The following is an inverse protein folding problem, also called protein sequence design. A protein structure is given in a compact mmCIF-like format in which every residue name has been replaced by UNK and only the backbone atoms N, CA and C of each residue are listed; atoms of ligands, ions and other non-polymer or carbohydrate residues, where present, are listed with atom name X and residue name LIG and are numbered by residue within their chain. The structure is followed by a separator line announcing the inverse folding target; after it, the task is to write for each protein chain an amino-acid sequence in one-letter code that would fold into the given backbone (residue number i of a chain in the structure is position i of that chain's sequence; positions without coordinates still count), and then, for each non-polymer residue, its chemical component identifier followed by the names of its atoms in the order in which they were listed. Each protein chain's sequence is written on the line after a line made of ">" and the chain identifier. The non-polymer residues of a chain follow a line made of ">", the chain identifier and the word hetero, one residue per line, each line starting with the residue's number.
data_IF_815614768042
#
_entry.id   IF_815614768042
#
_cell.length_a   1.000
_cell.length_b   1.000
_cell.length_c   1.000
_cell.angle_alpha   90.00
_cell.angle_beta   90.00
_cell.angle_gamma   90.00
#
_symmetry.space_group_name_H-M   'P 1'
#
loop_
_entity.id
_entity.type
_entity.pdbx_description
1 polymer ?
#
# COMPACT_ATOMS: atom_id res chain seq x y z
N UNK A 1 7.24 0.54 -12.66
CA UNK A 1 7.75 1.71 -12.11
C UNK A 1 8.45 2.04 -10.61
N UNK A 2 7.61 0.80 -10.38
CA UNK A 2 7.85 0.59 -8.44
C UNK A 2 9.62 0.19 -8.28
N UNK A 3 10.08 -1.38 -8.86
CA UNK A 3 11.31 -1.62 -9.36
C UNK A 3 12.28 -0.39 -9.16
N UNK A 4 12.16 0.30 -10.06
CA UNK A 4 13.09 1.47 -10.70
C UNK A 4 13.02 2.51 -9.47
N UNK A 5 12.20 2.79 -9.25
CA UNK A 5 12.16 3.59 -7.99
C UNK A 5 12.87 3.07 -6.26
N UNK A 6 12.36 1.94 -6.13
CA UNK A 6 13.24 0.94 -5.13
C UNK A 6 14.49 1.07 -5.33
N UNK A 7 15.16 0.49 -6.56
CA UNK A 7 16.62 0.38 -6.97
C UNK A 7 17.31 2.46 -6.67
N UNK A 8 16.56 3.40 -7.96
CA UNK A 8 17.19 4.62 -7.39
C UNK A 8 17.26 5.35 -5.99
N UNK A 9 16.31 4.59 -4.79
CA UNK A 9 16.54 5.21 -3.96
C UNK A 9 17.29 4.17 -2.75
N UNK A 10 17.30 3.29 -3.17
CA UNK A 10 18.17 1.93 -2.19
C UNK A 10 16.98 1.77 -1.37
N UNK A 11 15.60 1.42 -1.64
CA UNK A 11 14.69 0.31 -0.53
C UNK A 11 14.70 -0.28 -0.40
N UNK A 12 14.61 -0.66 0.65
CA UNK A 12 14.18 -2.49 0.68
C UNK A 12 12.49 -2.17 0.65
N UNK A 13 12.03 -2.88 -0.51
CA UNK A 13 10.51 -3.47 -0.84
C UNK A 13 9.95 -4.31 0.29
N UNK A 14 10.31 -5.09 1.33
CA UNK A 14 10.06 -5.52 2.42
C UNK A 14 9.15 -4.26 3.65
N UNK A 15 10.13 -3.07 3.46
CA UNK A 15 9.99 -1.88 4.32
C UNK A 15 9.16 -0.65 3.70
N UNK A 16 8.70 -1.21 1.98
CA UNK A 16 7.92 -0.21 1.32
C UNK A 16 6.20 -0.52 1.48
N UNK A 17 5.12 0.45 1.58
CA UNK A 17 4.05 0.24 1.57
C UNK A 17 3.45 0.78 -0.05
N UNK A 18 3.02 0.31 -1.13
CA UNK A 18 2.24 0.92 -2.26
C UNK A 18 1.29 1.30 -1.54
N UNK A 19 0.55 2.57 -1.74
CA UNK A 19 -0.77 3.63 -1.58
C UNK A 19 -1.47 3.87 -3.21
N UNK A 20 -2.51 3.01 -3.28
CA UNK A 20 -3.27 3.65 -4.60
C UNK A 20 -4.64 3.43 -4.36
N UNK A 21 -5.20 4.39 -5.51
CA UNK A 21 -6.81 4.53 -4.96
C UNK A 21 -7.68 2.78 -6.27
N UNK A 22 -6.60 2.41 -6.76
CA UNK A 22 -7.17 1.10 -7.15
C UNK A 22 -6.57 -0.07 -7.20
N UNK A 23 -7.00 -1.38 -7.54
CA UNK A 23 -6.88 -2.69 -7.34
C UNK A 23 -5.51 -2.80 -7.81
N UNK A 24 -5.33 -2.16 -8.93
CA UNK A 24 -4.01 -2.95 -9.70
C UNK A 24 -3.00 -1.79 -9.24
N UNK A 25 -3.28 -1.00 -8.52
CA UNK A 25 -1.73 -0.43 -7.57
C UNK A 25 -1.26 -1.15 -6.55
N UNK A 26 -2.01 -1.84 -6.11
CA UNK A 26 -2.11 -2.89 -4.94
C UNK A 26 -1.60 -3.61 -5.07
N UNK A 27 -1.83 -4.52 -6.18
CA UNK A 27 -1.28 -5.70 -7.13
C UNK A 27 0.14 -5.56 -7.70
N UNK A 28 0.22 -3.85 -7.95
CA UNK A 28 1.84 -3.87 -8.76
C UNK A 28 2.56 -3.82 -7.59
N UNK A 29 2.07 -3.31 -6.44
CA UNK A 29 3.19 -3.13 -4.93
C UNK A 29 3.34 -4.61 -4.37
N UNK A 30 2.16 -5.53 -4.72
CA UNK A 30 2.88 -7.14 -4.12
C UNK A 30 3.63 -7.88 -4.87
N UNK A 31 3.62 -7.26 -6.51
CA UNK A 31 4.28 -7.95 -7.44
C UNK A 31 5.97 -7.66 -7.26
N UNK A 32 5.77 -6.28 -6.56
CA UNK A 32 7.28 -5.71 -6.51
C UNK A 32 7.86 -6.06 -5.34
N UNK A 33 6.85 -6.88 -4.33
CA UNK A 33 7.65 -7.24 -3.42
C UNK A 33 7.23 -6.02 -1.59
N UNK A 34 6.38 -5.43 -2.00
CA UNK A 34 5.56 -4.20 -0.88
C UNK A 34 4.54 -5.27 -0.25
N UNK A 35 4.24 -4.57 0.45
CA UNK A 35 2.99 -4.11 0.86
C UNK A 35 2.05 -3.36 0.27
N UNK A 36 0.60 -3.71 0.00
CA UNK A 36 0.32 -3.26 -1.00
C UNK A 36 -1.31 -2.62 -0.01
N UNK A 37 -1.56 -1.69 0.16
CA UNK A 37 -2.65 -0.75 0.61
C UNK A 37 -3.58 0.49 -0.18
N UNK A 38 -5.07 0.00 -0.34
CA UNK A 38 -6.05 0.60 -0.84
C UNK A 38 -6.51 1.86 0.00
N UNK A 39 -7.09 3.25 -0.85
CA UNK A 39 -7.21 4.32 -0.69
C UNK A 39 -8.61 4.60 -1.22
N UNK A 40 -9.72 3.90 -0.86
CA UNK A 40 -11.03 4.33 -1.75
C UNK A 40 -12.21 4.95 -0.22
N UNK A 41 -11.63 6.20 -0.56
CA UNK A 41 -12.60 7.00 0.38
C UNK A 41 -14.35 6.85 -0.26
N UNK A 42 -14.27 6.64 -1.14
CA UNK A 42 -16.02 6.41 -1.70
C UNK A 42 -16.54 4.88 -2.38
N UNK A 43 -15.34 4.05 -2.05
CA UNK A 43 -16.04 2.46 -1.94
C UNK A 43 -15.94 1.69 -3.52
N UNK A 44 -15.61 2.26 -4.09
CA UNK A 44 -15.08 1.86 -5.66
C UNK A 44 -14.49 0.75 -6.25
N UNK A 45 -14.05 0.69 -5.10
CA UNK A 45 -13.05 -1.18 -5.16
C UNK A 45 -13.21 -1.67 -3.96
N UNK A 46 -14.06 -1.28 -3.52
CA UNK A 46 -14.57 -2.34 -1.88
C UNK A 46 -14.69 -3.52 -2.15
N UNK A 47 -13.90 -4.22 -1.46
CA UNK A 47 -13.35 -5.80 -1.32
C UNK A 47 -13.19 -6.52 -2.73
N UNK A 48 -12.35 -5.98 -3.39
CA UNK A 48 -11.63 -5.59 -4.89
C UNK A 48 -9.97 -6.21 -4.36
N UNK A 49 -9.56 -5.55 -3.81
CA UNK A 49 -8.41 -5.59 -3.56
C UNK A 49 -7.58 -6.66 -2.78
N UNK A 50 -6.73 -7.29 -3.56
CA UNK A 50 -5.95 -8.69 -2.14
C UNK A 50 -4.76 -7.84 -1.27
N UNK A 51 -5.69 -6.91 -0.14
CA UNK A 51 -4.76 -6.98 1.09
C UNK A 51 -5.91 -6.31 1.79
N UNK A 52 -5.82 -6.42 2.99
CA UNK A 52 -6.01 -6.47 4.27
C UNK A 52 -6.51 -4.85 4.58
N UNK A 53 -5.27 -3.85 4.03
CA UNK A 53 -5.11 -2.89 4.55
C UNK A 53 -6.12 -1.95 3.14
N UNK A 54 -7.43 -1.30 3.94
CA UNK A 54 -8.12 -0.28 3.22
C UNK A 54 -8.40 0.75 3.72
N UNK A 55 -8.46 2.04 3.36
CA UNK A 55 -8.26 3.18 4.10
C UNK A 55 -9.05 4.37 3.56
N UNK A 56 -10.25 4.55 4.45
CA UNK A 56 -12.01 5.45 3.54
C UNK A 56 -11.14 6.97 3.67
N UNK A 57 -10.18 7.07 4.35
CA UNK A 57 -9.67 8.62 4.78
C UNK A 57 -7.99 8.80 5.03
N UNK A 58 -7.87 10.79 4.06
CA UNK A 58 -6.27 10.62 4.50
C UNK A 58 -5.98 10.64 6.03
N UNK A 59 -7.38 10.94 7.19
CA UNK A 59 -6.91 10.66 8.49
C UNK A 59 -6.68 9.43 9.35
N UNK A 60 -7.37 8.25 8.40
CA UNK A 60 -7.48 6.70 8.70
C UNK A 60 -5.73 6.38 8.28
N UNK A 61 -5.16 6.95 7.20
CA UNK A 61 -3.75 6.29 6.54
C UNK A 61 -3.17 7.01 6.97
N UNK A 62 -3.06 8.26 7.94
CA UNK A 62 -2.24 8.63 8.58
C UNK A 62 -2.05 8.17 9.82
N UNK A 63 -3.06 7.80 10.49
CA UNK A 63 -3.31 6.98 12.18
C UNK A 63 -2.07 5.63 11.91
N UNK A 64 -2.89 4.79 11.02
CA UNK A 64 -2.45 3.62 10.55
C UNK A 64 -0.62 3.61 10.11
N UNK A 65 -0.15 4.81 8.88
CA UNK A 65 0.99 4.72 8.99
C UNK A 65 2.14 5.18 9.21
N UNK A 66 1.60 5.95 10.23
CA UNK A 66 2.91 7.29 10.69
C UNK A 66 2.70 7.20 12.48
N UNK A 67 1.74 6.83 12.96
CA UNK A 67 1.38 6.68 13.94
C UNK A 67 0.88 5.34 15.01
N UNK A 68 0.44 4.13 14.37
CA UNK A 68 0.36 2.79 15.20
C UNK A 68 1.15 2.00 14.58
N UNK A 69 1.76 2.23 13.11
CA UNK A 69 2.50 1.23 12.42
C UNK A 69 2.38 -0.14 12.33
N UNK A 70 0.75 -0.16 12.10
CA UNK A 70 -0.10 -1.27 11.81
C UNK A 70 0.17 -2.16 11.11
N UNK A 71 1.16 -1.66 10.04
CA UNK A 71 0.89 -2.70 8.58
C UNK A 71 2.44 -3.45 9.27
N UNK A 72 2.37 -4.54 9.14
CA UNK A 72 3.23 -5.47 9.17
C UNK A 72 4.58 -5.74 7.83
N UNK A 73 5.53 -5.92 8.13
CA UNK A 73 6.27 -5.99 7.16
C UNK A 73 6.26 -7.06 5.97
N UNK A 74 6.33 -6.87 4.49
CA UNK A 74 5.35 -7.33 3.60
C UNK A 74 6.14 -9.01 3.69
N UNK A 75 5.75 -10.22 3.48
CA UNK A 75 6.25 -11.58 3.93
C UNK A 75 7.27 -11.60 2.22
#
# INVERSE_FOLDING_TARGET
>A
ALLYLVRKHDLDPKRCIMVGDRVLDVEAGLNAGMCGALFDPDDFCKGQAPTPYQYPSMDALRLALVEEDTVPAAE
#
